data_IF_267197430979
#
_entry.id   IF_267197430979
#
_cell.length_a   1.000
_cell.length_b   1.000
_cell.length_c   1.000
_cell.angle_alpha   90.00
_cell.angle_beta   90.00
_cell.angle_gamma   90.00
#
_symmetry.space_group_name_H-M   'P 1'
#
loop_
_entity.id
_entity.type
_entity.pdbx_description
1 polymer ?
#
# COMPACT_ATOMS: atom_id res chain seq x y z
N UNK A 1 77.86 -29.47 -46.61
CA UNK A 1 76.87 -28.46 -47.70
C UNK A 1 76.32 -27.37 -46.96
N UNK A 2 77.23 -25.96 -46.61
CA UNK A 2 77.09 -25.13 -47.76
C UNK A 2 75.34 -24.73 -47.64
N UNK A 3 75.55 -23.24 -47.36
CA UNK A 3 76.27 -22.40 -47.19
C UNK A 3 75.10 -21.30 -46.90
N UNK A 4 76.00 -20.02 -45.86
CA UNK A 4 75.32 -18.81 -45.11
C UNK A 4 75.01 -17.78 -46.66
N UNK A 5 74.38 -16.95 -46.35
CA UNK A 5 73.49 -15.86 -46.81
C UNK A 5 72.61 -14.77 -46.02
N UNK A 6 73.84 -13.60 -45.19
CA UNK A 6 73.86 -12.63 -45.05
C UNK A 6 72.75 -11.55 -45.57
N UNK A 7 72.04 -10.64 -44.47
CA UNK A 7 72.03 -9.19 -44.78
C UNK A 7 70.94 -8.51 -45.56
N UNK A 8 69.72 -7.71 -45.43
CA UNK A 8 69.47 -6.58 -45.48
C UNK A 8 68.48 -5.82 -44.36
N UNK A 9 69.02 -5.08 -43.79
CA UNK A 9 68.04 -4.26 -43.15
C UNK A 9 67.91 -2.52 -43.91
N UNK A 10 66.74 -2.17 -43.50
CA UNK A 10 66.20 -0.97 -44.01
C UNK A 10 64.63 -0.89 -43.76
N UNK A 11 63.79 -0.19 -42.75
CA UNK A 11 62.80 0.76 -43.08
C UNK A 11 62.84 2.44 -43.16
N UNK A 12 62.22 2.64 -44.30
CA UNK A 12 61.24 3.85 -43.66
C UNK A 12 60.03 4.08 -43.37
N UNK A 13 59.98 5.20 -42.08
CA UNK A 13 59.00 5.74 -41.71
C UNK A 13 58.98 7.25 -42.46
N UNK A 14 57.54 7.29 -43.07
CA UNK A 14 57.22 8.63 -43.66
C UNK A 14 55.81 8.31 -43.59
N UNK A 15 54.60 8.66 -42.86
CA UNK A 15 54.12 10.61 -42.51
C UNK A 15 53.54 11.18 -43.46
N UNK A 16 52.10 11.34 -43.62
CA UNK A 16 51.43 12.42 -44.02
C UNK A 16 49.95 12.03 -43.87
N UNK A 17 49.16 12.22 -43.33
CA UNK A 17 49.14 13.83 -43.30
C UNK A 17 47.13 13.85 -43.84
N UNK A 18 46.53 14.35 -42.42
CA UNK A 18 45.43 14.93 -42.40
C UNK A 18 44.54 15.73 -43.60
N UNK A 19 43.40 15.06 -43.79
CA UNK A 19 41.98 15.50 -44.10
C UNK A 19 40.61 15.64 -44.18
N UNK A 20 40.22 16.07 -42.98
CA UNK A 20 38.66 16.56 -42.77
C UNK A 20 38.13 16.50 -43.78
N UNK A 21 36.98 16.04 -44.04
CA UNK A 21 35.56 16.44 -44.01
C UNK A 21 34.64 15.51 -44.81
N UNK A 22 33.59 15.38 -44.09
CA UNK A 22 31.94 14.77 -44.34
C UNK A 22 31.68 13.76 -44.79
N UNK A 23 31.12 12.83 -43.83
CA UNK A 23 29.70 12.18 -44.08
C UNK A 23 29.06 11.03 -43.72
N UNK A 24 28.02 10.96 -42.52
CA UNK A 24 27.13 9.93 -42.52
C UNK A 24 27.27 8.62 -42.34
N UNK A 25 27.32 8.24 -40.89
CA UNK A 25 26.03 6.83 -40.85
C UNK A 25 25.00 6.27 -41.78
N UNK A 26 25.51 5.42 -42.11
CA UNK A 26 24.45 3.87 -42.55
C UNK A 26 25.14 3.17 -42.70
N UNK A 27 24.94 2.18 -41.74
CA UNK A 27 23.54 1.64 -40.77
C UNK A 27 23.60 0.44 -41.19
N UNK A 28 22.94 -0.85 -40.49
CA UNK A 28 22.48 -1.89 -40.03
C UNK A 28 22.86 -2.98 -40.68
N UNK A 29 23.86 -4.03 -40.12
CA UNK A 29 24.07 -5.04 -40.24
C UNK A 29 24.74 -5.76 -39.19
N UNK A 30 24.17 -5.37 -38.20
CA UNK A 30 24.96 -6.63 -36.82
C UNK A 30 23.95 -6.45 -35.12
N UNK A 31 22.61 -6.52 -35.43
CA UNK A 31 22.00 -6.72 -33.95
C UNK A 31 20.50 -7.00 -33.95
N UNK A 32 21.10 -8.15 -34.61
CA UNK A 32 19.24 -9.02 -34.71
C UNK A 32 19.46 -9.84 -33.46
N UNK A 33 19.79 -9.84 -32.29
CA UNK A 33 18.99 -10.53 -31.07
C UNK A 33 17.82 -10.49 -30.85
N UNK A 34 16.75 -10.44 -31.43
CA UNK A 34 15.40 -10.98 -30.51
C UNK A 34 15.24 -11.96 -29.96
N UNK A 35 16.47 -11.50 -28.21
CA UNK A 35 15.88 -11.31 -26.77
C UNK A 35 14.56 -10.69 -26.62
N UNK A 36 13.02 -10.84 -27.03
CA UNK A 36 12.39 -10.97 -25.92
C UNK A 36 12.72 -11.63 -24.75
N UNK A 37 13.28 -11.50 -24.16
CA UNK A 37 13.34 -11.87 -22.48
C UNK A 37 12.49 -11.33 -22.19
N UNK A 38 11.15 -11.94 -21.74
CA UNK A 38 10.09 -11.64 -21.04
C UNK A 38 10.90 -11.25 -19.76
N UNK A 39 11.04 -9.55 -19.20
CA UNK A 39 11.05 -9.97 -18.08
C UNK A 39 11.02 -11.06 -16.81
N UNK A 40 11.75 -11.38 -16.45
CA UNK A 40 11.41 -12.55 -15.09
C UNK A 40 10.66 -11.58 -14.28
N UNK A 41 9.53 -11.80 -13.31
CA UNK A 41 8.51 -11.13 -12.95
C UNK A 41 9.57 -10.79 -11.59
N UNK A 42 9.90 -9.59 -11.40
CA UNK A 42 10.73 -9.23 -10.45
C UNK A 42 9.99 -9.79 -9.44
N UNK A 43 10.49 -10.24 -8.58
CA UNK A 43 9.91 -10.00 -7.06
C UNK A 43 8.83 -9.41 -6.38
N UNK A 44 9.33 -8.39 -6.98
CA UNK A 44 8.30 -7.38 -6.31
C UNK A 44 6.46 -7.36 -7.44
N UNK A 45 7.08 -7.76 -8.05
CA UNK A 45 5.89 -7.40 -9.01
C UNK A 45 5.01 -9.52 -8.99
N UNK A 46 5.98 -10.18 -8.14
CA UNK A 46 5.36 -11.31 -7.86
C UNK A 46 4.41 -11.21 -6.29
N UNK A 47 5.09 -10.09 -5.73
CA UNK A 47 4.50 -9.61 -4.36
C UNK A 47 3.17 -8.87 -4.30
N UNK A 48 3.52 -7.87 -5.55
CA UNK A 48 1.67 -6.85 -5.77
C UNK A 48 1.09 -8.36 -6.13
N UNK A 49 1.38 -8.75 -6.93
CA UNK A 49 0.07 -9.88 -7.27
C UNK A 49 -0.24 -10.72 -6.63
N UNK A 50 0.39 -11.20 -5.39
CA UNK A 50 -0.22 -11.88 -4.09
C UNK A 50 -1.25 -11.03 -3.25
N UNK A 51 -0.82 -10.29 -3.01
CA UNK A 51 -1.29 -8.94 -2.46
C UNK A 51 -2.82 -8.50 -2.93
N UNK A 52 -2.54 -8.63 -4.16
CA UNK A 52 -4.06 -8.25 -5.08
C UNK A 52 -4.74 -9.42 -4.69
N UNK A 53 -4.52 -10.61 -4.98
CA UNK A 53 -5.23 -11.79 -4.72
C UNK A 53 -6.08 -12.02 -3.30
N UNK A 54 -5.15 -11.61 -2.63
CA UNK A 54 -5.43 -11.93 -1.21
C UNK A 54 -6.72 -10.57 -0.65
N UNK A 55 -6.36 -9.12 -1.11
CA UNK A 55 -6.98 -8.45 -1.10
C UNK A 55 -8.42 -8.52 -1.65
N UNK A 56 -8.35 -8.97 -2.62
CA UNK A 56 -9.63 -9.61 -3.09
C UNK A 56 -10.39 -11.19 -2.42
N UNK A 57 -10.00 -11.90 -2.22
CA UNK A 57 -10.17 -12.82 -1.70
C UNK A 57 -10.76 -12.65 -0.42
N UNK A 58 -10.04 -11.38 0.79
CA UNK A 58 -10.83 -10.50 2.09
C UNK A 58 -11.81 -9.72 1.80
N UNK A 59 -12.05 -9.28 0.42
CA UNK A 59 -13.04 -8.30 -0.05
C UNK A 59 -14.60 -9.37 -0.59
N UNK A 60 -14.24 -10.76 -1.12
CA UNK A 60 -14.94 -11.48 -1.50
C UNK A 60 -15.82 -12.45 0.13
N UNK A 61 -14.93 -12.45 1.11
CA UNK A 61 -15.39 -13.07 2.52
C UNK A 61 -16.07 -11.73 3.38
N UNK A 62 -16.05 -10.31 3.29
CA UNK A 62 -16.88 -9.16 3.27
C UNK A 62 -15.82 -8.79 4.04
N UNK A 63 -14.47 -9.02 4.09
CA UNK A 63 -13.59 -8.77 5.13
C UNK A 63 -12.59 -7.25 4.77
N UNK A 64 -13.73 -6.18 5.10
CA UNK A 64 -13.11 -5.32 4.39
C UNK A 64 -12.19 -4.55 5.21
N UNK A 65 -12.33 -4.30 6.55
CA UNK A 65 -12.07 -3.55 7.44
C UNK A 65 -11.43 -4.11 8.77
N UNK A 66 -11.71 -5.82 8.69
CA UNK A 66 -11.91 -6.54 9.90
C UNK A 66 -11.80 -7.69 9.57
N UNK A 67 -11.13 -9.04 9.96
CA UNK A 67 -10.29 -8.55 11.39
C UNK A 67 -8.90 -7.81 10.68
N UNK A 68 -8.72 -7.75 11.97
CA UNK A 68 -6.65 -6.96 11.95
C UNK A 68 -5.89 -7.61 11.14
N UNK A 69 -4.78 -7.80 10.44
CA UNK A 69 -4.11 -8.70 10.02
C UNK A 69 -4.56 -9.09 8.59
N UNK A 70 -5.50 -9.36 8.51
CA UNK A 70 -6.29 -10.41 7.52
C UNK A 70 -7.88 -9.48 6.95
N UNK A 71 -7.77 -8.22 6.17
CA UNK A 71 -8.74 -7.69 5.43
C UNK A 71 -8.27 -6.76 4.24
N UNK A 72 -9.61 -6.47 3.15
CA UNK A 72 -8.74 -6.00 2.01
C UNK A 72 -7.73 -4.73 2.18
N UNK A 73 -8.45 -4.17 3.36
CA UNK A 73 -7.62 -2.55 2.93
C UNK A 73 -6.55 -2.79 3.17
N UNK A 74 -5.97 -3.31 4.31
CA UNK A 74 -4.55 -3.70 4.59
C UNK A 74 -4.05 -3.83 4.10
N UNK A 75 -4.32 -5.19 3.15
CA UNK A 75 -3.72 -5.46 1.75
C UNK A 75 -3.61 -4.45 0.46
N UNK A 76 -4.30 -3.99 0.68
CA UNK A 76 -4.29 -3.11 -0.66
C UNK A 76 -3.37 -2.00 -0.33
N UNK A 77 -3.06 -1.49 0.84
CA UNK A 77 -2.21 -0.85 1.62
C UNK A 77 -0.97 -1.20 1.72
N UNK A 78 -0.80 -2.55 1.34
CA UNK A 78 0.69 -2.74 1.06
C UNK A 78 0.58 -3.01 -0.22
N UNK A 79 -0.07 -3.32 -0.90
CA UNK A 79 0.16 -3.00 -2.52
C UNK A 79 0.63 -1.52 -2.68
N UNK A 80 0.15 -0.73 -2.23
CA UNK A 80 0.24 1.12 -2.85
C UNK A 80 1.82 1.35 -1.66
N UNK A 81 2.16 0.60 -0.50
CA UNK A 81 3.59 0.90 -0.40
C UNK A 81 4.62 0.18 -1.00
N UNK A 82 4.19 -0.80 -2.33
CA UNK A 82 5.06 -1.10 -2.73
C UNK A 82 5.03 -0.37 -4.76
N UNK A 83 3.65 -0.29 -4.88
CA UNK A 83 3.42 0.40 -6.08
C UNK A 83 1.99 1.26 -6.04
N UNK A 84 2.57 2.91 -5.53
CA UNK A 84 1.65 3.89 -5.60
C UNK A 84 0.95 4.35 -6.31
N UNK A 85 0.62 3.73 -7.51
CA UNK A 85 0.18 4.00 -8.59
C UNK A 85 -0.44 3.18 -8.77
N UNK A 86 -0.63 1.83 -8.66
CA UNK A 86 -1.59 0.54 -8.63
C UNK A 86 -2.81 1.26 -8.71
N UNK A 87 -3.54 1.22 -10.03
CA UNK A 87 -4.98 1.32 -10.33
C UNK A 87 -6.27 0.10 -9.68
N UNK A 88 -5.42 -0.32 -9.59
CA UNK A 88 -6.59 -1.65 -8.87
C UNK A 88 -6.39 -1.61 -7.77
N UNK A 89 -5.37 -1.61 -6.84
CA UNK A 89 -5.73 -1.08 -5.79
C UNK A 89 -6.09 0.34 -5.04
N UNK A 90 -6.13 1.30 -5.84
CA UNK A 90 -7.26 2.60 -6.16
C UNK A 90 -8.51 2.04 -6.15
N UNK A 91 -8.90 2.05 -7.32
CA UNK A 91 -10.06 1.72 -7.77
C UNK A 91 -10.79 0.59 -6.56
N UNK A 92 -10.28 -0.17 -6.29
CA UNK A 92 -10.64 -1.59 -5.14
C UNK A 92 -10.83 -0.69 -3.82
N UNK A 93 -10.02 0.01 -3.40
CA UNK A 93 -10.22 1.13 -1.88
C UNK A 93 -11.49 1.55 -2.36
N UNK A 94 -11.52 2.29 -3.19
CA UNK A 94 -12.86 3.62 -3.41
C UNK A 94 -14.04 2.74 -3.59
N UNK A 95 -14.38 2.33 -4.29
CA UNK A 95 -15.41 1.12 -4.30
C UNK A 95 -15.33 0.41 -3.15
N UNK A 96 -14.42 0.10 -2.13
CA UNK A 96 -15.25 -0.48 -0.51
C UNK A 96 -14.67 0.37 0.10
N UNK A 97 -14.74 1.59 -0.25
CA UNK A 97 -15.24 2.86 1.12
C UNK A 97 -16.10 3.01 1.96
N UNK A 98 -17.17 3.14 1.03
CA UNK A 98 -18.68 2.85 1.43
C UNK A 98 -19.40 2.50 2.75
N UNK A 99 -19.01 0.93 1.82
CA UNK A 99 -19.52 0.01 2.50
C UNK A 99 -18.33 -0.72 3.89
N UNK A 100 -17.44 -0.35 3.68
CA UNK A 100 -16.42 -0.39 4.90
C UNK A 100 -16.98 0.81 5.86
N UNK A 101 -17.06 2.29 5.73
CA UNK A 101 -18.52 2.65 6.69
C UNK A 101 -19.38 2.03 7.30
N UNK A 102 -19.90 1.42 6.60
CA UNK A 102 -21.30 0.46 6.98
C UNK A 102 -20.87 -1.05 7.56
N UNK A 103 -19.85 -1.10 7.63
CA UNK A 103 -19.34 -2.08 8.64
C UNK A 103 -18.49 -1.67 9.97
N UNK A 104 -17.91 0.03 9.56
CA UNK A 104 -17.26 0.26 11.17
C UNK A 104 -18.57 1.04 12.13
N UNK A 105 -19.91 1.20 11.15
CA UNK A 105 -21.30 1.76 12.10
C UNK A 105 -21.96 0.49 12.80
N UNK A 106 -21.66 -0.53 12.54
CA UNK A 106 -21.87 -1.87 12.41
C UNK A 106 -21.17 -2.20 13.70
N UNK A 107 -19.78 -2.11 13.80
CA UNK A 107 -18.81 -2.15 14.56
C UNK A 107 -18.87 -1.40 15.48
N UNK A 108 -19.53 -0.18 15.41
CA UNK A 108 -19.94 0.92 16.90
C UNK A 108 -21.22 0.34 17.48
N UNK A 109 -22.14 0.20 16.94
CA UNK A 109 -23.47 -0.28 17.51
C UNK A 109 -23.44 -1.74 18.37
N UNK A 110 -22.37 -2.50 17.52
CA UNK A 110 -22.44 -3.63 18.31
C UNK A 110 -21.27 -3.68 19.84
N UNK A 111 -21.00 -2.39 19.93
CA UNK A 111 -19.89 -1.98 21.31
C UNK A 111 -18.79 -2.15 21.43
N UNK A 112 -18.33 -3.12 20.07
CA UNK A 112 -17.18 -3.78 19.88
C UNK A 112 -15.96 -2.44 19.48
N UNK A 113 -15.98 -1.23 20.52
CA UNK A 113 -15.48 -0.05 20.35
C UNK A 113 -13.81 -0.10 20.47
N UNK A 114 -13.19 -0.93 21.08
CA UNK A 114 -12.15 -1.17 20.33
C UNK A 114 -11.60 -1.24 18.84
N UNK A 115 -12.27 -2.37 18.49
CA UNK A 115 -12.17 -2.54 17.06
C UNK A 115 -12.50 -1.70 15.84
N UNK A 116 -13.86 -1.07 16.75
CA UNK A 116 -14.73 0.15 15.97
C UNK A 116 -13.23 1.03 15.68
N UNK A 117 -12.56 1.49 16.91
CA UNK A 117 -11.22 2.53 16.77
C UNK A 117 -10.68 2.24 15.61
N UNK A 118 -9.89 1.29 15.65
CA UNK A 118 -8.78 0.50 14.70
C UNK A 118 -9.26 0.97 13.44
N UNK A 119 -10.84 0.08 13.23
CA UNK A 119 -11.09 0.70 11.62
C UNK A 119 -11.30 1.37 10.98
N UNK A 120 -12.20 2.55 12.28
CA UNK A 120 -12.10 4.25 11.74
C UNK A 120 -10.58 4.61 11.82
N UNK A 121 -9.51 4.50 11.93
CA UNK A 121 -7.98 4.63 12.10
C UNK A 121 -7.95 4.31 10.53
N UNK A 122 -8.56 2.93 10.25
CA UNK A 122 -7.72 2.10 8.96
C UNK A 122 -8.64 3.32 8.28
N UNK A 123 -9.56 3.24 7.93
CA UNK A 123 -10.69 4.58 7.13
C UNK A 123 -10.02 5.70 6.88
N UNK A 124 -9.42 6.36 7.93
CA UNK A 124 -8.73 7.69 7.49
C UNK A 124 -7.71 7.51 7.10
N UNK A 125 -6.71 6.80 7.30
CA UNK A 125 -5.70 6.35 6.75
C UNK A 125 -5.96 6.62 5.22
N UNK A 126 -7.19 5.85 4.52
CA UNK A 126 -7.48 5.83 3.30
C UNK A 126 -7.54 7.41 3.02
N UNK A 127 -8.35 7.95 4.07
CA UNK A 127 -9.20 9.01 3.41
C UNK A 127 -7.94 10.44 3.86
N UNK A 128 -6.87 10.24 5.10
CA UNK A 128 -6.03 10.83 4.74
C UNK A 128 -4.49 11.18 3.60
N UNK A 129 -4.48 10.20 3.24
CA UNK A 129 -4.16 9.68 1.80
C UNK A 129 -4.46 10.27 0.95
N UNK A 130 -4.32 11.56 0.09
CA UNK A 130 -4.71 11.98 -1.17
C UNK A 130 -4.19 10.78 -2.30
N UNK A 131 -4.80 10.11 -2.59
CA UNK A 131 -4.19 9.11 -3.96
C UNK A 131 -4.77 9.68 -5.12
N UNK A 132 -4.59 11.26 -5.37
CA UNK A 132 -5.48 11.65 -6.82
C UNK A 132 -4.90 10.56 -7.83
N UNK A 133 -5.91 10.35 -8.97
CA UNK A 133 -5.40 10.48 -10.27
C UNK A 133 -7.08 10.44 -11.04
N UNK A 134 -7.87 11.70 -11.39
CA UNK A 134 -8.69 11.78 -12.85
C UNK A 134 -8.48 13.41 -12.47
N UNK A 135 -7.72 13.70 -13.89
CA UNK A 135 -7.89 15.20 -14.01
C UNK A 135 -9.46 16.12 -14.83
N UNK A 136 -9.99 15.29 -15.06
CA UNK A 136 -11.50 15.90 -15.26
C UNK A 136 -12.69 15.95 -14.76
N UNK A 137 -12.52 15.08 -13.50
CA UNK A 137 -13.57 14.68 -12.44
C UNK A 137 -13.47 15.12 -10.66
N UNK A 138 -14.51 16.09 -10.33
CA UNK A 138 -14.56 16.64 -9.03
C UNK A 138 -15.37 15.66 -8.08
N UNK A 139 -14.31 14.60 -7.84
CA UNK A 139 -15.41 13.99 -6.40
C UNK A 139 -14.70 14.84 -5.51
N UNK A 140 -15.90 15.15 -4.67
CA UNK A 140 -15.56 16.15 -3.53
C UNK A 140 -15.67 14.98 -2.16
N UNK A 141 -14.35 15.02 -1.60
CA UNK A 141 -14.07 14.38 -0.45
C UNK A 141 -15.23 14.37 0.18
N UNK A 142 -16.61 13.30 0.15
CA UNK A 142 -17.50 13.37 0.90
C UNK A 142 -17.03 12.39 2.29
N UNK A 143 -16.02 11.92 2.63
CA UNK A 143 -15.34 11.14 3.44
C UNK A 143 -15.25 11.52 4.56
N UNK A 144 -13.94 12.66 4.76
CA UNK A 144 -14.68 13.62 6.16
C UNK A 144 -15.60 13.57 6.79
N UNK A 145 -17.02 13.89 6.79
CA UNK A 145 -18.33 13.72 6.70
C UNK A 145 -18.77 12.69 7.40
N UNK A 146 -18.69 11.49 6.78
CA UNK A 146 -18.93 10.22 7.36
C UNK A 146 -18.06 9.50 8.75
N UNK A 147 -17.03 9.86 8.45
CA UNK A 147 -15.58 9.49 9.22
C UNK A 147 -15.74 10.11 10.31
N UNK A 148 -15.95 11.64 10.57
CA UNK A 148 -15.87 12.83 11.42
C UNK A 148 -17.58 12.37 12.50
N UNK A 149 -18.63 11.75 11.64
CA UNK A 149 -19.87 11.82 12.24
C UNK A 149 -19.53 10.28 13.21
N UNK A 150 -19.32 8.95 12.36
CA UNK A 150 -18.67 7.81 12.93
C UNK A 150 -17.77 8.02 14.46
N UNK A 151 -16.88 8.85 14.02
CA UNK A 151 -16.15 9.53 15.13
C UNK A 151 -16.55 9.95 16.40
N UNK A 152 -17.42 11.14 16.42
CA UNK A 152 -18.37 11.16 17.11
C UNK A 152 -19.29 10.50 17.77
N UNK A 153 -19.67 9.44 17.05
CA UNK A 153 -21.19 8.40 17.84
C UNK A 153 -20.03 7.30 18.41
N UNK A 154 -18.97 7.49 18.30
CA UNK A 154 -17.34 6.07 19.05
C UNK A 154 -17.28 6.63 20.07
N UNK A 155 -16.95 8.40 20.10
CA UNK A 155 -17.07 8.54 21.17
C UNK A 155 -17.98 8.90 22.67
N UNK A 156 -19.39 8.62 21.72
CA UNK A 156 -20.58 8.91 22.87
C UNK A 156 -20.54 7.72 23.05
N UNK A 157 -20.33 6.57 22.47
CA UNK A 157 -20.50 5.57 23.25
C UNK A 157 -19.81 4.77 24.07
N UNK A 158 -18.43 5.17 23.87
CA UNK A 158 -17.07 5.07 25.30
C UNK A 158 -17.42 5.85 26.52
N UNK A 159 -18.22 7.28 26.16
CA UNK A 159 -18.62 8.17 27.74
C UNK A 159 -19.90 7.41 28.05
N UNK A 160 -20.41 6.55 27.59
CA UNK A 160 -21.84 5.96 28.13
C UNK A 160 -20.95 4.62 28.77
N UNK A 161 -19.60 3.77 28.02
CA UNK A 161 -19.83 3.14 28.98
C UNK A 161 -19.03 2.92 30.08
N UNK A 162 -18.32 4.14 30.28
CA UNK A 162 -17.56 4.76 31.09
C UNK A 162 -18.07 5.03 32.38
N UNK A 163 -19.25 5.70 32.39
CA UNK A 163 -20.22 6.02 32.95
C UNK A 163 -20.75 4.77 33.65
N UNK A 164 -21.20 3.67 32.86
CA UNK A 164 -21.36 2.59 33.51
C UNK A 164 -20.90 1.93 34.75
N UNK A 165 -19.42 1.87 34.32
CA UNK A 165 -18.58 0.69 34.71
C UNK A 165 -18.22 2.00 36.14
N UNK A 166 -17.87 3.56 36.01
CA UNK A 166 -17.96 4.22 37.03
C UNK A 166 -18.94 3.76 38.07
N UNK A 167 -20.24 4.19 37.73
CA UNK A 167 -21.77 3.48 38.54
C UNK A 167 -21.58 1.95 39.18
N UNK A 168 -21.15 1.11 38.56
CA UNK A 168 -21.06 -0.41 39.07
C UNK A 168 -19.90 -0.25 39.65
N UNK A 169 -18.94 0.53 40.05
CA UNK A 169 -17.59 0.75 40.82
C UNK A 169 -17.97 1.01 42.27
N UNK A 170 -18.96 2.28 41.98
CA UNK A 170 -19.07 2.94 43.36
C UNK A 170 -20.05 2.07 43.91
N UNK A 171 -21.17 1.09 43.00
CA UNK A 171 -22.22 0.58 43.95
C UNK A 171 -21.52 -0.61 44.79
N UNK A 172 -20.33 -0.99 43.91
CA UNK A 172 -19.64 -2.10 44.92
C UNK A 172 -18.85 -1.76 45.97
N UNK A 173 -18.24 -0.38 45.64
CA UNK A 173 -17.52 0.25 46.90
C UNK A 173 -18.55 0.21 48.12
N UNK A 174 -19.81 0.92 47.72
CA UNK A 174 -20.83 1.12 49.09
C UNK A 174 -21.38 -0.25 49.46
N UNK A 175 -21.40 -1.35 48.79
CA UNK A 175 -21.77 -2.99 49.30
C UNK A 175 -20.71 -3.03 49.99
N UNK A 176 -19.18 -3.10 49.70
CA UNK A 176 -18.04 -3.23 50.58
C UNK A 176 -18.11 -2.81 51.65
N UNK A 177 -17.96 -1.57 51.68
CA UNK A 177 -18.25 -0.99 53.07
C UNK A 177 -19.30 -1.21 53.81
N UNK A 178 -20.42 -1.55 53.37
CA UNK A 178 -21.74 -1.91 54.20
C UNK A 178 -21.00 -3.73 55.12
N UNK A 179 -20.77 -4.35 54.21
CA UNK A 179 -20.29 -5.78 54.32
C UNK A 179 -19.32 -5.54 55.87
N UNK A 180 -18.44 -4.64 55.72
CA UNK A 180 -16.81 -4.44 56.41
C UNK A 180 -18.06 -3.86 57.69
N UNK A 181 -19.27 -2.76 57.42
CA UNK A 181 -19.49 -2.44 58.87
C UNK A 181 -20.56 -3.31 59.34
N UNK A 182 -21.35 -4.30 58.73
CA UNK A 182 -22.13 -5.42 59.49
C UNK A 182 -21.15 -6.26 60.19
N UNK A 183 -19.85 -6.80 59.77
CA UNK A 183 -19.11 -7.43 60.43
C UNK A 183 -18.48 -6.98 61.86
N UNK A 184 -18.47 -6.21 62.14
CA UNK A 184 -17.75 -5.02 63.36
C UNK A 184 -19.01 -5.13 64.39
#
# INVERSE_FOLDING_TARGET
>A
MQGLASFFSRRPVWLGGLLVLLLAVAGGGWWHWNARAGAAPTQDDSGVRILLGLAADALRDGRRVAPVGSNAFEFYFSVLQMDPQNRTALARLRDAFKPACEDLERTITAGDLDDAQRELQLLRAYDAGNYKYDPAHYELHANDYKLALLGGYLDAQRRLLDRKHAEEAAAMAVQREGASAAAQ
#
